data_IF_269676711428
#
_entry.id   IF_269676711428
#
_cell.length_a   1.000
_cell.length_b   1.000
_cell.length_c   1.000
_cell.angle_alpha   90.00
_cell.angle_beta   90.00
_cell.angle_gamma   90.00
#
_symmetry.space_group_name_H-M   'P 1'
#
loop_
_entity.id
_entity.type
_entity.pdbx_description
1 polymer ?
#
# COMPACT_ATOMS: atom_id res chain seq x y z
N UNK A 1 15.29 45.70 35.46
CA UNK A 1 14.43 45.63 34.73
C UNK A 1 15.01 45.13 33.97
N UNK A 2 15.98 45.16 33.00
CA UNK A 2 16.58 44.36 31.89
C UNK A 2 16.95 42.86 31.77
N UNK A 3 16.67 43.02 32.89
CA UNK A 3 17.28 40.95 33.48
C UNK A 3 15.75 40.11 32.61
N UNK A 4 14.64 40.71 33.39
CA UNK A 4 13.23 40.33 33.07
C UNK A 4 12.81 40.25 31.43
N UNK A 5 13.08 41.45 30.86
CA UNK A 5 13.13 41.50 29.76
C UNK A 5 14.09 40.49 28.53
N UNK A 6 15.21 39.98 29.54
CA UNK A 6 15.68 39.23 28.58
C UNK A 6 15.43 37.54 28.26
N UNK A 7 14.96 37.44 29.92
CA UNK A 7 13.89 36.37 29.94
C UNK A 7 12.95 35.88 28.80
N UNK A 8 12.43 36.88 29.17
CA UNK A 8 10.75 36.75 28.40
C UNK A 8 10.81 36.61 26.43
N UNK A 9 12.07 37.55 26.31
CA UNK A 9 12.86 37.70 24.65
C UNK A 9 12.81 36.41 24.36
N UNK A 10 13.97 35.17 25.72
CA UNK A 10 14.44 34.25 25.05
C UNK A 10 13.12 33.21 24.75
N UNK A 11 12.70 33.07 25.37
CA UNK A 11 11.17 32.14 25.84
C UNK A 11 10.29 32.22 24.46
N UNK A 12 10.40 33.53 24.33
CA UNK A 12 9.39 33.83 23.20
C UNK A 12 10.07 33.28 21.37
N UNK A 13 11.51 33.59 21.30
CA UNK A 13 12.23 33.34 20.71
C UNK A 13 12.31 31.42 19.85
N UNK A 14 12.53 30.57 21.50
CA UNK A 14 12.46 29.60 21.60
C UNK A 14 11.21 29.02 21.14
N UNK A 15 10.29 29.09 21.71
CA UNK A 15 8.58 28.90 21.04
C UNK A 15 8.31 29.46 19.78
N UNK A 16 8.76 30.43 18.84
CA UNK A 16 8.68 30.73 17.61
C UNK A 16 9.70 29.78 17.04
N UNK A 17 11.02 29.24 17.12
CA UNK A 17 11.84 28.31 16.45
C UNK A 17 11.16 26.72 16.21
N UNK A 18 10.59 26.28 17.64
CA UNK A 18 10.29 25.25 17.61
C UNK A 18 8.54 25.09 16.68
N UNK A 19 7.83 25.94 16.69
CA UNK A 19 6.74 26.45 16.55
C UNK A 19 7.34 26.00 14.07
N UNK A 20 8.28 26.94 13.93
CA UNK A 20 9.05 26.41 12.72
C UNK A 20 8.94 25.84 12.10
N UNK A 21 10.30 24.44 13.49
CA UNK A 21 10.52 23.26 12.97
C UNK A 21 9.48 22.24 12.84
N UNK A 22 8.46 22.35 13.95
CA UNK A 22 6.76 21.51 13.56
C UNK A 22 6.32 21.48 12.40
N UNK A 23 6.48 23.03 11.63
CA UNK A 23 5.58 23.16 10.68
C UNK A 23 6.41 22.52 9.55
N UNK A 24 7.97 22.74 10.10
CA UNK A 24 8.57 22.12 8.70
C UNK A 24 8.77 20.37 8.71
N UNK A 25 8.62 20.08 9.55
CA UNK A 25 8.64 18.10 9.73
C UNK A 25 7.03 18.25 9.20
N UNK A 26 6.24 18.81 9.53
CA UNK A 26 4.61 18.55 9.20
C UNK A 26 4.56 18.42 7.75
N UNK A 27 5.29 19.55 6.92
CA UNK A 27 5.12 19.34 5.47
C UNK A 27 5.90 18.31 5.28
N UNK A 28 7.17 17.46 5.36
CA UNK A 28 7.84 16.22 5.29
C UNK A 28 6.56 15.53 5.61
N UNK A 29 6.19 15.35 6.83
CA UNK A 29 5.12 14.30 6.82
C UNK A 29 3.78 13.89 5.70
N UNK A 30 3.53 14.96 5.31
CA UNK A 30 2.49 15.87 4.52
C UNK A 30 2.48 14.61 2.85
N UNK A 31 4.09 15.01 2.81
CA UNK A 31 4.37 14.80 1.21
C UNK A 31 5.21 13.25 1.53
N UNK A 32 5.50 12.66 3.04
CA UNK A 32 5.34 11.25 2.38
C UNK A 32 4.19 10.45 2.58
N UNK A 33 3.47 11.09 3.34
CA UNK A 33 1.51 10.22 3.31
C UNK A 33 1.00 10.39 2.21
N UNK A 34 1.04 11.38 1.23
CA UNK A 34 0.51 11.74 -0.40
C UNK A 34 1.61 10.98 -1.18
N UNK A 35 2.74 10.76 -0.97
CA UNK A 35 3.61 9.90 -1.53
C UNK A 35 3.27 8.05 -1.35
N UNK A 36 3.29 7.96 -0.08
CA UNK A 36 2.75 6.41 0.54
C UNK A 36 1.18 6.10 -0.43
N UNK A 37 -0.03 7.14 -0.50
CA UNK A 37 -0.75 7.16 -1.06
C UNK A 37 -0.90 6.73 -2.24
N UNK A 38 -0.23 7.27 -2.93
CA UNK A 38 0.33 7.12 -4.39
C UNK A 38 1.01 5.71 -4.88
N UNK A 39 1.65 5.40 -3.98
CA UNK A 39 2.35 4.34 -4.33
C UNK A 39 1.73 2.84 -3.84
N UNK A 40 0.88 3.06 -2.63
CA UNK A 40 -0.46 2.24 -2.67
C UNK A 40 -1.10 1.90 -3.79
N UNK A 41 -1.93 2.78 -4.08
CA UNK A 41 -2.72 3.04 -5.37
C UNK A 41 -2.38 2.08 -6.76
N UNK A 42 -0.83 2.33 -6.85
CA UNK A 42 -0.39 1.87 -7.66
C UNK A 42 -0.76 0.34 -7.64
N UNK A 43 0.13 -0.13 -6.51
CA UNK A 43 0.01 -1.43 -5.94
C UNK A 43 -1.56 -2.26 -6.24
N UNK A 44 -2.64 -1.52 -5.69
CA UNK A 44 -3.75 -2.15 -5.43
C UNK A 44 -3.99 -2.04 -6.73
N UNK A 45 -4.43 -1.22 -7.83
CA UNK A 45 -4.78 -1.22 -9.31
C UNK A 45 -4.07 -2.53 -9.97
N UNK A 46 -2.73 -2.71 -9.46
CA UNK A 46 -2.76 -4.15 -10.26
C UNK A 46 -3.24 -5.27 -9.40
N UNK A 47 -3.38 -4.91 -8.22
CA UNK A 47 -4.24 -6.36 -6.90
C UNK A 47 -5.42 -6.70 -7.46
N UNK A 48 -6.07 -5.35 -7.84
CA UNK A 48 -7.42 -5.35 -8.49
C UNK A 48 -7.59 -6.45 -9.87
N UNK A 49 -7.01 -5.73 -10.24
CA UNK A 49 -6.33 -6.47 -11.85
C UNK A 49 -6.49 -7.98 -11.64
N UNK A 50 -5.13 -8.51 -10.68
CA UNK A 50 -5.03 -9.80 -10.34
C UNK A 50 -6.20 -10.51 -10.07
N UNK A 51 -7.35 -10.01 -8.91
CA UNK A 51 -8.46 -10.73 -8.48
C UNK A 51 -9.27 -11.14 -9.71
N UNK A 52 -9.55 -9.45 -10.49
CA UNK A 52 -10.17 -10.01 -11.74
C UNK A 52 -9.35 -10.94 -12.99
N UNK A 53 -8.22 -11.45 -12.93
CA UNK A 53 -7.73 -12.01 -13.79
C UNK A 53 -7.75 -13.26 -12.82
N UNK A 54 -7.75 -13.53 -11.41
CA UNK A 54 -7.94 -15.14 -10.82
C UNK A 54 -9.38 -15.78 -11.26
N UNK A 55 -10.17 -14.37 -11.59
CA UNK A 55 -11.96 -14.66 -11.61
C UNK A 55 -12.12 -15.30 -13.06
N UNK A 56 -11.61 -14.59 -13.83
CA UNK A 56 -11.60 -15.00 -15.17
C UNK A 56 -11.12 -16.41 -15.68
N UNK A 57 -10.50 -16.64 -15.30
CA UNK A 57 -8.94 -18.03 -15.71
C UNK A 57 -10.25 -19.11 -14.35
N UNK A 58 -10.46 -18.93 -13.38
CA UNK A 58 -11.23 -20.04 -13.06
C UNK A 58 -12.59 -20.56 -13.60
N UNK A 59 -12.98 -19.33 -13.98
CA UNK A 59 -14.24 -19.51 -14.83
C UNK A 59 -14.61 -19.87 -16.07
N UNK A 60 -13.34 -20.16 -16.52
CA UNK A 60 -13.31 -20.46 -18.12
C UNK A 60 -11.86 -21.97 -17.80
N UNK A 61 -11.76 -22.32 -16.46
CA UNK A 61 -10.36 -23.00 -16.16
C UNK A 61 -10.74 -24.46 -17.33
N UNK A 62 -12.12 -25.01 -17.78
CA UNK A 62 -12.09 -25.78 -17.97
C UNK A 62 -12.58 -25.62 -19.40
N UNK A 63 -11.98 -24.96 -20.09
CA UNK A 63 -12.40 -24.36 -21.70
C UNK A 63 -11.23 -23.67 -21.65
N UNK A 64 -10.26 -23.67 -21.69
CA UNK A 64 -8.88 -22.79 -21.84
C UNK A 64 -8.57 -22.52 -23.63
N UNK A 65 -8.41 -22.98 -24.33
CA UNK A 65 -8.04 -23.56 -25.55
C UNK A 65 -9.19 -22.67 -26.14
N UNK A 66 -10.32 -21.67 -25.51
CA UNK A 66 -11.22 -20.86 -26.72
C UNK A 66 -10.62 -20.24 -25.89
N UNK A 67 -9.79 -19.80 -25.11
CA UNK A 67 -9.17 -18.39 -25.01
C UNK A 67 -7.81 -18.12 -25.93
N UNK A 68 -7.57 -17.23 -26.47
CA UNK A 68 -6.44 -16.58 -27.21
C UNK A 68 -5.04 -17.07 -26.72
N UNK A 69 -4.05 -17.15 -27.13
CA UNK A 69 -3.11 -17.77 -26.10
C UNK A 69 -2.60 -16.18 -25.69
N UNK A 70 -2.38 -15.45 -26.81
CA UNK A 70 -2.04 -14.07 -26.55
C UNK A 70 -2.33 -13.38 -25.22
N UNK A 71 -4.01 -13.63 -25.37
CA UNK A 71 -5.07 -13.57 -24.38
C UNK A 71 -4.24 -13.85 -22.79
N UNK A 72 -4.13 -14.99 -22.81
CA UNK A 72 -3.72 -16.25 -21.87
C UNK A 72 -2.28 -15.53 -21.34
N UNK A 73 -1.39 -15.46 -22.52
CA UNK A 73 -0.18 -15.23 -22.15
C UNK A 73 -0.22 -13.70 -20.99
N UNK A 74 -1.30 -12.44 -21.45
CA UNK A 74 -1.12 -11.91 -20.76
C UNK A 74 -1.54 -11.94 -19.30
N UNK A 75 -2.11 -13.11 -18.96
CA UNK A 75 -1.86 -13.43 -17.62
C UNK A 75 -1.06 -14.01 -16.71
N UNK A 76 0.53 -14.28 -17.47
CA UNK A 76 1.72 -14.66 -16.71
C UNK A 76 1.54 -14.47 -15.31
N UNK A 77 1.39 -12.88 -15.47
CA UNK A 77 1.80 -12.21 -13.93
C UNK A 77 0.88 -12.82 -12.67
N UNK A 78 0.04 -13.08 -12.71
CA UNK A 78 -1.19 -13.75 -12.39
C UNK A 78 -0.57 -14.49 -11.22
N UNK A 79 0.94 -15.46 -11.65
CA UNK A 79 1.69 -16.42 -11.50
C UNK A 79 2.58 -15.98 -10.74
N UNK A 80 3.66 -15.28 -11.75
CA UNK A 80 4.96 -14.79 -11.40
C UNK A 80 5.14 -13.69 -10.68
N UNK A 81 3.88 -13.00 -10.51
CA UNK A 81 4.57 -11.52 -9.81
C UNK A 81 4.23 -11.09 -8.53
N UNK A 82 4.81 -10.14 -7.76
CA UNK A 82 4.17 -9.72 -6.88
C UNK A 82 4.64 -8.76 -6.33
N UNK A 83 3.94 -7.81 -6.28
CA UNK A 83 3.83 -6.57 -5.18
C UNK A 83 3.79 -6.36 -3.87
N UNK A 84 4.81 -6.11 -3.18
CA UNK A 84 4.97 -5.62 -2.01
C UNK A 84 4.60 -3.94 -1.91
N UNK A 85 3.67 -3.50 -0.48
CA UNK A 85 3.50 -2.23 -0.43
C UNK A 85 4.47 -2.35 0.71
N UNK A 86 5.10 -1.30 1.01
CA UNK A 86 6.44 -0.83 2.24
C UNK A 86 6.13 0.90 2.57
N UNK A 87 4.99 1.34 3.28
CA UNK A 87 4.83 3.01 3.47
C UNK A 87 6.76 3.56 3.93
N UNK A 88 6.95 4.34 3.56
CA UNK A 88 7.95 5.57 4.21
C UNK A 88 7.34 6.06 5.23
N UNK A 89 8.06 5.91 6.46
CA UNK A 89 8.22 6.60 7.52
C UNK A 89 8.61 7.34 8.29
N UNK A 90 10.35 7.66 7.48
CA UNK A 90 11.21 8.60 7.85
C UNK A 90 10.83 9.90 8.43
N UNK A 91 10.14 10.97 7.50
CA UNK A 91 9.22 11.95 8.23
C UNK A 91 8.48 11.88 9.73
N UNK A 92 8.10 10.84 9.66
CA UNK A 92 7.14 10.55 10.79
C UNK A 92 8.13 10.38 12.12
N UNK A 93 8.81 9.14 11.61
CA UNK A 93 9.92 8.45 13.07
C UNK A 93 10.91 10.41 13.29
N UNK A 94 11.54 11.24 12.84
CA UNK A 94 12.10 12.35 12.63
C UNK A 94 10.84 12.94 13.82
N UNK A 95 9.56 13.36 13.26
CA UNK A 95 8.57 13.90 14.34
C UNK A 95 8.86 13.11 15.84
N UNK A 96 8.34 11.99 15.87
CA UNK A 96 8.08 11.13 17.04
C UNK A 96 9.47 11.28 17.85
N UNK A 97 10.77 11.12 17.17
CA UNK A 97 11.98 11.09 18.15
C UNK A 97 12.76 12.59 18.28
N UNK A 98 12.41 13.28 17.81
CA UNK A 98 12.89 14.73 18.09
C UNK A 98 11.80 15.68 19.19
N UNK A 99 11.14 14.81 19.56
CA UNK A 99 10.06 15.29 20.70
C UNK A 99 9.60 16.49 19.97
N UNK A 100 8.94 16.73 18.92
CA UNK A 100 8.25 17.78 18.45
C UNK A 100 6.78 17.25 18.09
N UNK A 101 6.37 16.26 18.90
CA UNK A 101 5.51 15.81 18.95
C UNK A 101 4.85 16.51 20.32
N UNK A 102 5.63 16.44 21.08
CA UNK A 102 5.15 17.24 22.44
C UNK A 102 5.07 18.55 21.86
N UNK A 103 5.10 18.88 21.31
CA UNK A 103 5.25 20.29 21.69
C UNK A 103 3.78 20.92 20.26
N UNK A 104 3.05 20.01 19.64
CA UNK A 104 1.73 20.15 18.94
C UNK A 104 0.87 20.00 19.92
N UNK A 105 0.42 21.63 20.38
CA UNK A 105 -0.61 21.39 21.73
C UNK A 105 -1.92 21.03 21.02
N UNK A 106 -2.66 20.96 19.39
CA UNK A 106 -3.58 20.42 19.03
C UNK A 106 -3.76 19.09 18.81
N UNK A 107 -4.33 18.23 20.24
CA UNK A 107 -4.32 16.71 20.25
C UNK A 107 -5.23 15.83 19.17
N UNK A 108 -6.16 16.69 18.74
CA UNK A 108 -6.63 16.07 17.75
C UNK A 108 -6.66 15.91 16.45
N UNK A 109 -5.58 17.21 16.07
CA UNK A 109 -5.03 16.89 14.67
C UNK A 109 -3.92 16.01 15.01
N UNK A 110 -3.35 15.85 15.93
CA UNK A 110 -1.62 15.04 15.91
C UNK A 110 -2.44 13.36 15.75
N UNK A 111 -3.21 13.42 16.64
CA UNK A 111 -3.84 11.72 16.41
C UNK A 111 -4.92 11.71 15.05
N UNK A 112 -5.39 12.36 14.25
CA UNK A 112 -5.77 12.55 12.75
C UNK A 112 -4.02 11.78 11.81
N UNK A 113 -3.13 13.00 11.95
CA UNK A 113 -1.70 12.62 11.82
C UNK A 113 -1.17 11.25 12.02
N UNK A 114 -1.26 10.62 13.08
CA UNK A 114 -0.77 9.43 13.79
C UNK A 114 -2.03 7.64 13.12
N UNK A 115 -3.26 8.44 12.83
CA UNK A 115 -3.96 7.47 12.25
C UNK A 115 -3.43 7.30 11.01
N UNK A 116 -3.18 8.04 10.08
CA UNK A 116 -2.78 7.98 8.75
C UNK A 116 -2.00 6.43 8.54
N UNK A 117 -0.92 6.92 9.65
CA UNK A 117 0.33 6.17 9.10
C UNK A 117 -0.32 4.64 10.26
N UNK A 118 -1.00 4.72 11.09
CA UNK A 118 -1.59 3.30 11.44
C UNK A 118 -2.62 2.88 10.31
N UNK A 119 -3.20 3.31 9.76
CA UNK A 119 -3.96 2.55 8.21
C UNK A 119 -2.89 2.14 7.76
N UNK A 120 -1.77 2.74 7.03
CA UNK A 120 -0.82 2.55 5.97
C UNK A 120 -0.07 1.47 6.56
N UNK A 121 0.17 0.82 8.04
CA UNK A 121 0.57 -0.30 8.36
C UNK A 121 -0.38 -1.27 8.21
N UNK A 122 -1.40 -1.37 8.27
CA UNK A 122 -2.41 -1.71 8.41
C UNK A 122 -2.84 -2.16 6.90
N UNK A 123 -2.59 -1.35 5.68
CA UNK A 123 -2.69 -1.67 4.35
C UNK A 123 -1.21 -2.60 4.40
N UNK A 124 -0.04 -2.23 4.35
CA UNK A 124 1.30 -2.94 4.61
C UNK A 124 0.64 -4.30 4.64
N UNK A 125 -0.11 -4.80 6.01
CA UNK A 125 0.13 -5.85 6.37
C UNK A 125 -1.10 -6.74 5.62
N UNK A 126 -1.96 -6.34 5.26
CA UNK A 126 -3.13 -7.13 4.10
C UNK A 126 -2.68 -7.35 2.90
N UNK A 127 -1.67 -6.03 2.64
CA UNK A 127 -1.40 -6.87 0.86
C UNK A 127 0.02 -7.87 1.22
N UNK A 128 0.64 -7.45 2.29
CA UNK A 128 1.76 -8.97 2.78
C UNK A 128 1.12 -10.33 2.26
N UNK A 129 0.05 -9.93 3.25
CA UNK A 129 -0.77 -11.53 3.69
C UNK A 129 -1.86 -11.94 2.30
N UNK A 130 -2.07 -11.24 1.65
CA UNK A 130 -2.55 -11.84 0.61
C UNK A 130 -1.27 -12.62 -0.57
N UNK A 131 -0.51 -11.53 -0.52
CA UNK A 131 1.07 -12.08 -1.17
C UNK A 131 1.91 -13.50 -0.58
N UNK A 132 2.06 -13.30 1.04
CA UNK A 132 1.96 -14.72 1.69
C UNK A 132 1.50 -15.68 1.51
N UNK A 133 0.00 -15.72 1.33
CA UNK A 133 -0.62 -16.93 0.65
C UNK A 133 -0.51 -17.57 -0.87
N UNK A 134 -0.08 -16.29 -1.35
CA UNK A 134 0.19 -16.59 -3.01
C UNK A 134 1.35 -17.42 -3.25
N UNK A 135 2.56 -17.34 -2.58
CA UNK A 135 3.77 -17.85 -2.27
C UNK A 135 3.65 -18.95 -1.93
N UNK A 136 2.63 -19.14 -0.35
CA UNK A 136 2.55 -20.40 -0.29
C UNK A 136 2.11 -21.49 -1.60
N UNK A 137 1.03 -20.83 -1.85
CA UNK A 137 0.55 -21.78 -3.26
C UNK A 137 1.57 -21.97 -4.10
N UNK A 138 2.54 -20.79 -4.32
CA UNK A 138 2.97 -21.44 -5.41
C UNK A 138 4.27 -22.40 -5.10
N UNK A 139 4.86 -22.22 -3.89
CA UNK A 139 5.91 -23.22 -3.22
C UNK A 139 5.22 -24.50 -3.48
N UNK A 140 4.09 -24.71 -2.75
CA UNK A 140 3.67 -26.04 -2.80
C UNK A 140 3.19 -26.11 -3.87
N UNK A 141 2.60 -25.85 -5.36
CA UNK A 141 2.42 -25.96 -6.25
C UNK A 141 3.75 -26.78 -6.90
N UNK A 142 4.96 -25.74 -6.92
CA UNK A 142 6.67 -26.35 -7.32
C UNK A 142 6.67 -27.61 -6.98
N UNK A 143 6.22 -27.96 -5.70
CA UNK A 143 6.77 -29.56 -5.04
C UNK A 143 5.53 -31.04 -5.63
N UNK A 144 4.58 -30.37 -5.81
CA UNK A 144 3.46 -31.00 -5.76
C UNK A 144 3.55 -31.43 -7.60
N UNK A 145 4.16 -30.70 -8.68
CA UNK A 145 4.65 -30.76 -10.18
C UNK A 145 5.60 -32.55 -9.63
N UNK A 146 4.82 -33.47 -10.75
CA UNK A 146 5.29 -34.30 -11.54
C UNK A 146 6.60 -33.83 -12.20
N UNK A 147 7.58 -34.82 -12.69
CA UNK A 147 8.80 -34.51 -13.37
C UNK A 147 8.02 -33.84 -14.92
N UNK A 148 6.55 -34.72 -15.33
CA UNK A 148 5.70 -34.20 -16.54
C UNK A 148 5.26 -33.55 -16.52
N UNK A 149 4.50 -33.03 -15.55
CA UNK A 149 4.06 -31.82 -15.36
C UNK A 149 5.35 -30.32 -15.06
N UNK A 150 6.14 -30.74 -14.75
CA UNK A 150 7.15 -29.65 -14.56
C UNK A 150 7.82 -29.03 -15.88
N UNK A 151 7.98 -30.35 -16.60
CA UNK A 151 8.30 -29.92 -18.11
C UNK A 151 7.41 -29.66 -19.07
N UNK A 152 6.29 -29.85 -18.56
CA UNK A 152 4.95 -29.22 -19.61
C UNK A 152 4.92 -28.01 -18.69
N UNK A 153 5.09 -27.57 -17.63
CA UNK A 153 4.71 -26.17 -17.43
C UNK A 153 5.92 -24.99 -17.65
N UNK A 154 7.39 -25.70 -17.99
CA UNK A 154 8.56 -25.14 -18.35
C UNK A 154 8.82 -24.96 -20.11
N UNK A 155 8.65 -25.86 -20.82
CA UNK A 155 8.50 -26.07 -21.97
C UNK A 155 7.52 -26.26 -23.07
N UNK A 156 6.12 -26.13 -22.55
CA UNK A 156 5.05 -25.86 -23.25
C UNK A 156 4.22 -24.65 -23.24
N UNK A 157 3.51 -24.96 -24.41
CA UNK A 157 2.28 -23.93 -24.57
C UNK A 157 1.71 -23.14 -23.85
N UNK A 158 1.01 -21.99 -23.49
CA UNK A 158 0.55 -20.98 -22.74
C UNK A 158 -1.07 -22.33 -22.27
N UNK A 159 -1.63 -22.67 -23.03
CA UNK A 159 -2.52 -23.58 -22.73
C UNK A 159 -2.17 -25.25 -21.93
N UNK A 160 -0.84 -25.68 -21.91
CA UNK A 160 -0.05 -26.72 -21.28
C UNK A 160 0.12 -26.27 -19.65
N UNK A 161 0.79 -25.03 -19.83
CA UNK A 161 1.29 -24.11 -18.92
C UNK A 161 0.04 -23.59 -17.79
N UNK A 162 -1.18 -23.03 -18.38
CA UNK A 162 -2.12 -22.87 -17.17
C UNK A 162 -3.28 -24.51 -17.31
N UNK A 163 -3.50 -25.37 -17.83
CA UNK A 163 -3.15 -26.47 -17.13
C UNK A 163 -3.12 -27.07 -16.45
N UNK A 164 -1.86 -27.22 -16.67
CA UNK A 164 -0.28 -27.02 -15.29
C UNK A 164 -0.57 -26.80 -13.96
N UNK A 165 -1.18 -25.58 -13.91
CA UNK A 165 -1.45 -24.70 -12.67
C UNK A 165 -2.62 -25.53 -12.17
N UNK A 166 -3.24 -25.51 -12.94
CA UNK A 166 -4.73 -25.92 -12.55
C UNK A 166 -5.11 -27.42 -12.06
N UNK A 167 -4.31 -28.08 -12.81
CA UNK A 167 -3.82 -29.22 -11.88
C UNK A 167 -3.61 -30.00 -10.70
N UNK A 168 -2.83 -28.82 -9.99
CA UNK A 168 -2.44 -29.04 -8.50
C UNK A 168 -3.74 -27.86 -7.71
N UNK A 169 -4.62 -28.56 -6.75
CA UNK A 169 -5.28 -28.07 -5.80
C UNK A 169 -5.09 -26.55 -5.10
N UNK A 170 -3.78 -26.56 -4.92
CA UNK A 170 -3.15 -25.49 -3.79
C UNK A 170 -3.59 -24.36 -4.96
N UNK A 171 -2.72 -24.27 -5.88
CA UNK A 171 -2.71 -22.84 -6.66
C UNK A 171 -4.29 -22.50 -7.28
N UNK A 172 -4.66 -23.74 -7.42
CA UNK A 172 -5.61 -23.50 -8.06
C UNK A 172 -7.21 -22.83 -6.94
N UNK A 173 -6.76 -23.64 -5.69
CA UNK A 173 -7.32 -22.93 -4.24
C UNK A 173 -7.74 -21.14 -4.52
N UNK A 174 -6.37 -20.96 -4.13
CA UNK A 174 -5.68 -19.23 -4.11
C UNK A 174 -6.50 -18.68 -5.19
N UNK A 175 -6.13 -18.84 -6.44
CA UNK A 175 -7.07 -18.70 -7.64
C UNK A 175 -8.87 -18.47 -7.44
N UNK A 176 -9.21 -19.10 -6.75
CA UNK A 176 -10.81 -19.76 -6.50
C UNK A 176 -11.25 -18.79 -5.25
N UNK A 177 -10.10 -17.66 -4.43
CA UNK A 177 -10.59 -17.52 -3.44
C UNK A 177 -10.10 -16.04 -3.05
N UNK A 178 -8.57 -15.96 -4.13
CA UNK A 178 -8.38 -14.63 -4.53
C UNK A 178 -9.04 -12.96 -4.90
N UNK A 179 -10.09 -13.56 -5.56
CA UNK A 179 -11.23 -12.51 -5.88
C UNK A 179 -12.14 -12.29 -4.87
N UNK A 180 -12.01 -12.38 -3.84
CA UNK A 180 -13.11 -12.56 -2.77
C UNK A 180 -12.06 -12.27 -1.22
N UNK A 181 -10.97 -11.98 -1.72
CA UNK A 181 -9.83 -11.72 -0.41
C UNK A 181 -10.20 -10.96 0.41
N UNK A 182 -10.46 -9.20 -0.21
CA UNK A 182 -10.84 -8.16 0.21
C UNK A 182 -12.33 -7.87 0.30
N UNK A 183 -12.81 -7.49 0.91
CA UNK A 183 -14.14 -6.99 1.28
C UNK A 183 -14.54 -5.84 0.24
N UNK A 184 -15.69 -5.79 -0.24
CA UNK A 184 -15.74 -4.86 -1.11
C UNK A 184 -16.29 -3.50 -0.16
N UNK A 185 -15.25 -2.42 -0.88
CA UNK A 185 -15.06 -1.09 0.26
C UNK A 185 -14.45 -0.80 1.38
N UNK A 186 -13.58 -2.15 1.50
CA UNK A 186 -13.03 -2.13 2.85
C UNK A 186 -11.30 -1.73 2.66
N UNK A 187 -10.89 -2.06 1.36
CA UNK A 187 -9.60 -0.61 1.17
C UNK A 187 -9.42 0.75 0.61
N UNK A 188 -11.03 0.70 0.12
CA UNK A 188 -11.44 2.38 0.25
C UNK A 188 -11.83 3.04 1.20
N UNK A 189 -12.29 2.50 2.17
CA UNK A 189 -12.52 2.77 3.57
C UNK A 189 -10.97 3.34 4.08
N UNK A 190 -10.25 2.93 4.43
CA UNK A 190 -8.94 2.62 4.94
C UNK A 190 -7.97 3.35 4.26
N UNK A 191 -7.72 3.98 2.79
CA UNK A 191 -7.71 4.89 1.98
C UNK A 191 -8.38 6.64 2.54
N UNK A 192 -9.38 6.60 2.70
CA UNK A 192 -10.87 7.81 3.48
C UNK A 192 -9.91 8.04 4.00
N UNK A 193 -9.71 7.41 5.38
CA UNK A 193 -8.76 7.55 6.70
C UNK A 193 -7.28 8.01 6.09
N UNK A 194 -6.49 7.56 5.69
CA UNK A 194 -5.07 8.36 4.93
C UNK A 194 -5.16 9.61 4.86
N UNK A 195 -6.88 9.78 3.44
CA UNK A 195 -6.86 11.25 2.74
C UNK A 195 -7.30 12.16 3.83
N UNK A 196 -7.99 11.67 4.83
CA UNK A 196 -8.48 12.42 6.39
C UNK A 196 -7.29 12.87 6.98
N UNK A 197 -5.95 12.57 6.95
CA UNK A 197 -4.97 12.25 7.57
C UNK A 197 -3.67 13.67 6.50
N UNK A 198 -3.82 13.56 5.31
CA UNK A 198 -3.79 14.35 4.41
C UNK A 198 -4.43 15.81 4.63
N UNK A 199 -5.78 15.63 4.79
CA UNK A 199 -6.33 16.91 4.41
C UNK A 199 -6.27 17.88 5.76
N UNK A 200 -6.23 17.04 6.97
CA UNK A 200 -5.73 17.38 7.99
C UNK A 200 -4.80 18.65 8.40
N UNK A 201 -3.80 18.01 8.26
CA UNK A 201 -2.17 18.72 7.51
C UNK A 201 -2.18 20.33 6.70
N UNK A 202 -3.14 19.87 5.83
CA UNK A 202 -3.30 20.95 4.71
C UNK A 202 -4.69 22.16 5.18
N UNK A 203 -5.77 21.55 5.97
CA UNK A 203 -5.98 22.07 6.39
C UNK A 203 -5.63 23.16 7.61
N UNK A 204 -4.50 22.82 8.31
CA UNK A 204 -4.05 23.02 9.51
C UNK A 204 -2.65 24.10 8.94
N UNK A 205 -2.20 23.74 7.98
CA UNK A 205 -1.27 25.11 7.13
C UNK A 205 -1.32 25.39 5.93
N UNK A 206 -2.62 25.28 5.86
CA UNK A 206 -3.21 26.20 4.82
C UNK A 206 -2.56 25.73 3.11
N UNK A 207 -2.70 24.75 3.00
CA UNK A 207 -1.43 24.12 1.44
C UNK A 207 -2.29 24.32 0.63
N UNK A 208 -4.02 24.43 0.31
CA UNK A 208 -4.66 24.27 -0.70
C UNK A 208 -4.95 25.54 -1.47
N UNK A 209 -3.90 26.95 -0.92
CA UNK A 209 -3.90 27.35 -1.80
C UNK A 209 -2.62 27.60 -2.68
N UNK A 210 -3.02 26.88 -3.90
CA UNK A 210 -2.32 27.22 -4.87
C UNK A 210 -2.01 29.06 -5.05
N UNK A 211 -0.57 29.59 -5.58
CA UNK A 211 -0.43 30.52 -5.73
C UNK A 211 -1.05 31.26 -6.80
N UNK A 212 -2.18 32.28 -6.14
CA UNK A 212 -3.03 33.09 -7.62
C UNK A 212 -1.37 33.62 -8.06
N UNK A 213 -1.45 33.38 -9.04
CA UNK A 213 -0.64 34.11 -10.05
C UNK A 213 -1.08 35.06 -9.98
N UNK A 214 -0.38 35.93 -9.81
CA UNK A 214 -0.72 37.58 -9.58
C UNK A 214 0.65 38.44 -10.54
#
# INVERSE_FOLDING_TARGET
IGIVVTFAGSGLIERWRVAREVRATMLLVHAELETNRADFMQVWDYQQWEMRACKFLTDNRRDLKRIPSDTLASFDPVYGRIHFFHPRRDAFEVLKNSGLMSSVSDKDFLLAVTQGYAVLADLEENISMYYQLKLTAQNDMSKDFSEKQRERFYTGDMYERWECIFSVPCFAEFMLTAPYYFPEGYIEGLLADVDRSIRAIEAKYKLDKKPTDD
#
